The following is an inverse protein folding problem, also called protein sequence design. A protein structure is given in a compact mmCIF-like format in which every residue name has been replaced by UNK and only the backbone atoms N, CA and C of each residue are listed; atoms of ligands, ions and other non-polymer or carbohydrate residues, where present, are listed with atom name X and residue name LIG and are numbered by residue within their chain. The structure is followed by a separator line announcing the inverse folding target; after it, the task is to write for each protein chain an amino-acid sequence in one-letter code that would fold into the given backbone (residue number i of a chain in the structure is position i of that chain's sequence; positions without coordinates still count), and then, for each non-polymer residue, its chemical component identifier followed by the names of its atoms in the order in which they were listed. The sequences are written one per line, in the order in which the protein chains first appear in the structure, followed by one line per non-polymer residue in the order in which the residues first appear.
data_IF_582406781407
#
_entry.id   IF_582406781407
#
_cell.length_a   1.000
_cell.length_b   1.000
_cell.length_c   1.000
_cell.angle_alpha   90.00
_cell.angle_beta   90.00
_cell.angle_gamma   90.00
#
_symmetry.space_group_name_H-M   'P 1'
#
loop_
_entity.id
_entity.type
_entity.pdbx_description
1 polymer ?
#
# COMPACT_ATOMS: atom_id res chain seq x y z
N UNK A 1 -18.96 3.14 -3.37
CA UNK A 1 -18.28 4.34 -2.62
C UNK A 1 -18.13 3.40 -1.24
N UNK A 2 -16.93 4.19 -1.03
CA UNK A 2 -16.39 3.74 0.46
C UNK A 2 -17.05 4.50 1.83
N UNK A 3 -17.13 3.77 2.83
CA UNK A 3 -18.09 4.34 3.57
C UNK A 3 -17.29 5.82 4.02
N UNK A 4 -17.14 7.33 4.23
CA UNK A 4 -16.36 7.96 4.85
C UNK A 4 -15.70 7.75 6.04
N UNK A 5 -16.84 7.17 6.89
CA UNK A 5 -16.16 6.99 7.90
C UNK A 5 -14.92 5.87 7.92
N UNK A 6 -14.68 4.76 6.70
CA UNK A 6 -13.89 3.73 6.81
C UNK A 6 -12.86 5.13 6.39
N UNK A 7 -12.83 5.75 5.10
CA UNK A 7 -11.72 6.69 4.75
C UNK A 7 -10.91 7.50 5.83
N UNK A 8 -11.75 8.16 6.95
CA UNK A 8 -11.30 8.95 7.92
C UNK A 8 -10.32 8.05 9.02
N UNK A 9 -10.99 6.84 9.10
CA UNK A 9 -10.77 5.97 10.22
C UNK A 9 -8.97 5.57 9.50
N UNK A 10 -8.88 5.19 8.48
CA UNK A 10 -7.77 4.83 7.68
C UNK A 10 -6.72 5.79 7.37
N UNK A 11 -7.23 7.12 7.56
CA UNK A 11 -6.24 7.71 7.10
C UNK A 11 -5.74 8.02 8.53
N UNK A 12 -6.66 8.25 9.61
CA UNK A 12 -6.01 8.51 10.54
C UNK A 12 -5.10 8.26 11.24
N UNK A 13 -5.30 6.58 10.87
CA UNK A 13 -4.09 5.36 11.13
C UNK A 13 -3.05 5.68 10.58
N UNK A 14 -2.99 6.14 9.21
CA UNK A 14 -2.09 6.43 8.54
C UNK A 14 -1.09 7.31 8.80
N UNK A 15 -1.65 8.59 9.65
CA UNK A 15 -1.05 9.27 10.37
C UNK A 15 -0.45 8.75 11.71
N UNK A 16 -1.31 8.04 12.22
CA UNK A 16 -0.31 7.39 13.55
C UNK A 16 0.72 6.64 13.41
N UNK A 17 0.93 6.03 12.00
CA UNK A 17 1.87 5.08 11.42
C UNK A 17 2.97 5.67 11.17
N UNK A 18 2.91 7.05 10.17
CA UNK A 18 3.65 7.77 9.90
C UNK A 18 4.87 8.57 11.10
N UNK A 19 3.59 9.30 11.76
CA UNK A 19 4.10 9.87 13.02
C UNK A 19 5.01 8.62 13.88
N UNK A 20 4.72 7.99 14.26
CA UNK A 20 5.39 6.78 15.31
C UNK A 20 6.99 6.39 14.41
N UNK A 21 6.91 6.01 13.16
CA UNK A 21 8.36 6.24 12.11
C UNK A 21 8.85 7.40 11.72
N UNK A 22 8.21 8.40 12.17
CA UNK A 22 9.20 9.91 12.20
C UNK A 22 10.56 10.10 12.61
N UNK A 23 11.01 9.34 13.77
CA UNK A 23 12.05 9.12 14.32
C UNK A 23 13.04 7.72 13.70
N UNK A 24 12.39 7.14 12.54
CA UNK A 24 13.13 5.78 12.41
C UNK A 24 14.04 6.01 11.44
N UNK A 25 14.97 5.34 10.79
CA UNK A 25 16.22 5.63 9.84
C UNK A 25 16.15 5.64 8.81
N UNK A 26 14.72 5.53 8.38
CA UNK A 26 14.18 5.57 7.03
C UNK A 26 13.38 7.14 6.54
N UNK A 27 13.65 7.87 7.74
CA UNK A 27 12.45 8.72 7.56
C UNK A 27 11.22 8.81 6.76
N UNK A 28 10.55 8.20 6.95
CA UNK A 28 8.71 7.92 6.36
C UNK A 28 8.32 9.50 5.92
N UNK A 29 8.23 9.99 4.87
CA UNK A 29 7.19 11.32 4.38
C UNK A 29 6.03 11.16 4.25
N UNK A 30 5.81 10.10 3.82
CA UNK A 30 4.73 9.80 3.14
C UNK A 30 3.95 7.95 3.31
N UNK A 31 3.33 7.63 2.82
CA UNK A 31 2.77 6.44 2.69
C UNK A 31 1.28 6.34 2.19
N UNK A 32 0.46 5.12 2.02
CA UNK A 32 -1.00 4.85 2.03
C UNK A 32 -1.31 3.61 2.62
N UNK A 33 -2.41 3.68 2.67
CA UNK A 33 -3.41 2.77 2.96
C UNK A 33 -4.27 1.49 2.05
N UNK A 34 -2.91 0.57 1.66
CA UNK A 34 -3.93 -0.45 0.86
C UNK A 34 -5.24 -1.20 1.14
N UNK A 35 -6.46 -1.26 0.72
CA UNK A 35 -7.71 -1.66 1.05
C UNK A 35 -8.17 -2.70 0.46
N UNK A 36 -8.65 -3.65 0.58
CA UNK A 36 -10.05 -4.29 -0.18
C UNK A 36 -11.16 -3.48 -0.19
N UNK A 37 -11.42 -3.32 -1.44
CA UNK A 37 -13.03 -1.99 -1.58
C UNK A 37 -13.86 -2.87 -2.44
N UNK A 38 -15.11 -2.45 -2.39
CA UNK A 38 -16.07 -3.21 -3.47
C UNK A 38 -16.85 -2.22 -4.11
N UNK A 39 -16.01 -2.32 -5.77
CA UNK A 39 -16.64 -1.31 -6.73
C UNK A 39 -17.68 -2.02 -7.70
N UNK A 40 -18.74 -1.73 -7.22
CA UNK A 40 -20.00 -2.25 -7.92
C UNK A 40 -20.03 -3.68 -7.81
N UNK A 41 -20.03 -4.15 -6.66
CA UNK A 41 -20.24 -5.70 -6.49
C UNK A 41 -18.70 -7.13 -6.86
N UNK A 42 -17.55 -6.11 -7.00
CA UNK A 42 -16.39 -6.23 -7.76
C UNK A 42 -15.54 -6.39 -6.57
N UNK A 43 -14.52 -6.93 -5.70
CA UNK A 43 -13.37 -6.27 -5.11
C UNK A 43 -12.67 -5.91 -5.76
N UNK A 44 -11.54 -5.04 -5.45
CA UNK A 44 -10.89 -4.30 -5.98
C UNK A 44 -9.91 -3.76 -4.71
N UNK A 45 -8.74 -3.58 -5.19
CA UNK A 45 -7.59 -2.66 -4.41
C UNK A 45 -8.22 -1.24 -3.93
N UNK A 46 -8.41 -0.70 -2.88
CA UNK A 46 -8.46 0.34 -2.41
C UNK A 46 -7.58 1.52 -2.00
N UNK A 47 -7.17 2.74 -2.33
CA UNK A 47 -5.92 3.12 -1.62
C UNK A 47 -6.88 4.70 -0.79
N UNK A 48 -6.31 4.89 0.44
CA UNK A 48 -5.94 6.14 1.63
C UNK A 48 -4.99 6.52 1.47
N UNK A 49 -5.31 7.23 0.98
CA UNK A 49 -3.44 8.28 1.26
C UNK A 49 -4.14 9.76 2.57
N UNK A 50 -2.73 10.48 3.22
CA UNK A 50 -2.60 11.13 4.13
C UNK A 50 -3.40 12.64 3.65
N UNK A 51 -3.76 12.62 2.42
CA UNK A 51 -4.78 13.87 2.06
C UNK A 51 -6.37 13.37 2.30
N UNK A 52 -6.80 12.09 3.05
CA UNK A 52 -7.66 11.44 2.77
C UNK A 52 -8.25 11.53 1.44
N UNK A 53 -7.17 11.56 0.57
CA UNK A 53 -7.84 10.87 -1.18
C UNK A 53 -8.67 9.13 -1.03
N UNK A 54 -9.67 8.98 -1.48
CA UNK A 54 -10.19 7.13 -1.92
C UNK A 54 -9.82 6.84 -3.12
N UNK A 55 -8.96 6.37 -3.76
CA UNK A 55 -8.71 5.78 -4.72
C UNK A 55 -8.83 4.05 -5.29
N UNK A 56 -9.22 4.12 -6.11
CA UNK A 56 -8.83 2.72 -6.97
C UNK A 56 -7.37 2.29 -7.73
N UNK A 57 -6.67 1.66 -7.10
CA UNK A 57 -5.43 1.59 -7.25
C UNK A 57 -5.02 1.35 -8.89
N UNK A 58 -4.60 2.25 -9.64
CA UNK A 58 -4.28 1.69 -10.81
C UNK A 58 -2.74 1.67 -11.22
N UNK A 59 -2.76 1.00 -12.66
CA UNK A 59 -1.06 0.66 -13.14
C UNK A 59 -0.30 1.90 -12.70
N UNK A 60 -0.43 3.00 -13.58
CA UNK A 60 0.00 4.35 -13.50
C UNK A 60 0.21 4.85 -12.04
N UNK A 61 -0.45 4.62 -10.79
CA UNK A 61 -0.26 5.17 -9.54
C UNK A 61 1.16 3.75 -9.15
N UNK A 62 0.16 2.49 -9.50
CA UNK A 62 1.45 1.62 -8.42
C UNK A 62 2.78 1.67 -9.29
N UNK A 63 3.02 2.20 -10.71
CA UNK A 63 4.53 2.01 -11.51
C UNK A 63 5.20 3.46 -10.81
N UNK A 64 4.62 4.31 -10.54
CA UNK A 64 4.55 5.60 -10.46
C UNK A 64 5.62 5.18 -8.78
N UNK A 65 4.62 4.55 -8.12
CA UNK A 65 5.04 4.23 -6.82
C UNK A 65 6.15 2.96 -5.88
N UNK A 66 6.39 2.67 -7.53
CA UNK A 66 7.50 1.40 -7.82
C UNK A 66 8.71 2.09 -7.91
N UNK A 67 8.90 3.12 -8.30
CA UNK A 67 10.20 4.15 -8.91
C UNK A 67 10.45 4.69 -7.50
N UNK A 68 9.51 4.44 -6.19
CA UNK A 68 10.34 4.34 -4.89
C UNK A 68 10.42 3.40 -3.95
N UNK A 69 11.73 3.47 -2.96
CA UNK A 69 11.71 2.34 -2.33
C UNK A 69 10.36 2.39 -1.05
N UNK A 70 9.98 1.31 -1.03
CA UNK A 70 8.14 1.04 -0.43
C UNK A 70 8.53 0.29 0.37
N UNK A 71 8.03 0.05 1.65
CA UNK A 71 7.87 -0.38 3.28
C UNK A 71 6.87 -0.95 3.34
N UNK A 72 6.33 -2.02 3.52
CA UNK A 72 5.25 -2.60 4.22
C UNK A 72 5.19 -2.65 5.77
N UNK A 73 4.43 -1.99 6.33
CA UNK A 73 4.20 -1.55 7.48
C UNK A 73 5.38 -0.77 8.20
N UNK A 74 6.02 -0.47 7.24
CA UNK A 74 7.22 0.83 7.81
C UNK A 74 8.70 -0.72 8.70
N UNK A 75 8.69 -1.78 8.54
CA UNK A 75 9.03 -2.92 8.83
C UNK A 75 9.85 -3.09 7.63
N UNK A 76 9.44 -3.82 6.82
CA UNK A 76 10.20 -4.61 5.84
C UNK A 76 9.95 -4.01 3.91
N UNK A 77 11.21 -3.85 3.71
CA UNK A 77 11.43 -3.09 1.89
C UNK A 77 10.62 -4.19 1.23
N UNK A 78 9.86 -3.46 0.34
CA UNK A 78 9.53 -4.33 -0.62
C UNK A 78 9.67 -3.75 -2.04
N UNK A 79 9.01 -4.85 -2.77
CA UNK A 79 9.11 -4.27 -4.34
C UNK A 79 7.80 -5.06 -4.91
N UNK A 80 6.76 -3.85 -5.33
CA UNK A 80 5.35 -3.87 -5.62
C UNK A 80 4.84 -3.60 -7.33
N UNK A 81 4.58 -4.70 -7.88
CA UNK A 81 4.36 -5.02 -9.29
C UNK A 81 2.70 -5.56 -9.55
N UNK A 82 2.31 -4.93 -10.78
CA UNK A 82 0.95 -5.67 -11.19
C UNK A 82 1.43 -6.70 -11.71
N UNK A 83 0.49 -7.42 -11.77
CA UNK A 83 0.41 -9.10 -12.19
C UNK A 83 -0.93 -8.99 -13.00
N UNK A 84 -1.70 -8.81 -12.95
CA UNK A 84 -3.20 -8.73 -13.71
C UNK A 84 -3.56 -7.14 -13.68
N UNK A 85 -4.15 -6.94 -15.03
CA UNK A 85 -4.87 -5.56 -15.14
C UNK A 85 -6.00 -5.83 -15.99
N UNK A 86 -7.04 -5.03 -15.36
CA UNK A 86 -8.14 -4.65 -16.43
C UNK A 86 -9.08 -3.14 -16.15
N UNK A 87 -9.26 -2.66 -17.36
CA UNK A 87 -9.56 -1.11 -17.47
C UNK A 87 -8.54 -0.45 -17.04
N UNK A 88 -6.89 -1.14 -17.34
CA UNK A 88 -5.90 -0.01 -16.05
C UNK A 88 -6.07 -0.15 -14.66
N UNK A 89 -7.11 -0.67 -14.01
CA UNK A 89 -7.23 -1.03 -12.60
C UNK A 89 -6.26 -2.51 -12.27
N UNK A 90 -5.19 -2.25 -11.54
CA UNK A 90 -4.50 -3.77 -10.32
C UNK A 90 -5.92 -4.13 -9.87
N UNK A 91 -5.43 -5.84 -10.57
CA UNK A 91 -6.50 -6.92 -10.00
C UNK A 91 -5.94 -7.62 -9.29
N UNK A 92 -4.41 -7.85 -8.88
CA UNK A 92 -3.20 -8.85 -8.79
C UNK A 92 -2.09 -7.76 -8.47
N UNK A 93 -1.64 -7.75 -7.16
CA UNK A 93 -0.62 -7.09 -6.69
C UNK A 93 0.72 -8.45 -6.61
N UNK A 94 1.91 -7.88 -7.24
CA UNK A 94 2.82 -9.18 -6.84
C UNK A 94 3.97 -8.55 -5.70
N UNK A 95 3.91 -8.46 -4.65
CA UNK A 95 4.80 -8.05 -3.53
C UNK A 95 5.99 -9.26 -3.40
N UNK A 96 7.32 -8.11 -3.34
CA UNK A 96 8.31 -9.34 -3.57
C UNK A 96 9.33 -8.46 -2.49
N UNK A 97 9.89 -9.52 -1.37
CA UNK A 97 10.99 -9.05 -0.61
C UNK A 97 11.77 -8.80 -0.75
N UNK A 98 12.77 -7.64 -0.60
CA UNK A 98 13.93 -7.79 -0.74
C UNK A 98 15.48 -8.78 0.01
N UNK A 99 15.96 -9.50 -1.30
CA UNK A 99 16.49 -10.43 -0.67
C UNK A 99 17.84 -10.54 0.08
N UNK A 100 18.02 -9.53 0.18
CA UNK A 100 19.07 -9.17 1.66
C UNK A 100 18.32 -8.88 2.92
N UNK A 101 17.57 -8.91 3.07
CA UNK A 101 16.32 -8.94 4.66
C UNK A 101 16.45 -10.13 5.12
N UNK A 102 17.21 -10.26 6.65
CA UNK A 102 16.74 -11.04 7.60
C UNK A 102 15.60 -11.55 7.47
N UNK A 103 15.60 -13.18 7.78
CA UNK A 103 14.60 -14.70 7.41
C UNK A 103 13.36 -13.29 8.64
N UNK A 104 14.30 -13.24 9.64
CA UNK A 104 13.38 -12.50 11.04
C UNK A 104 12.18 -11.83 10.72
N UNK A 105 13.04 -10.69 10.05
CA UNK A 105 12.07 -9.44 9.72
C UNK A 105 10.97 -9.75 8.73
N UNK A 106 11.26 -11.01 7.34
CA UNK A 106 10.47 -11.72 6.39
C UNK A 106 9.57 -12.03 7.47
N UNK A 107 9.68 -13.11 7.97
CA UNK A 107 8.36 -14.57 8.72
C UNK A 107 7.74 -13.48 8.67
N UNK A 108 7.25 -12.61 9.67
CA UNK A 108 5.96 -11.70 10.11
C UNK A 108 4.97 -11.74 8.80
N UNK A 109 5.47 -11.38 7.81
CA UNK A 109 5.03 -10.64 6.55
C UNK A 109 4.56 -11.79 5.62
N UNK A 110 5.46 -13.33 6.11
CA UNK A 110 5.09 -13.90 4.30
C UNK A 110 4.13 -13.98 3.45
N UNK A 111 3.08 -14.03 4.53
CA UNK A 111 1.58 -14.38 3.87
C UNK A 111 1.43 -13.26 2.81
N UNK A 112 2.03 -11.90 3.18
CA UNK A 112 1.70 -11.06 1.96
C UNK A 112 2.59 -10.85 0.75
N UNK A 113 3.83 -11.76 0.62
CA UNK A 113 4.94 -12.32 -0.45
C UNK A 113 4.11 -13.17 -1.46
N UNK A 114 4.69 -12.63 -2.82
CA UNK A 114 4.30 -13.53 -3.78
C UNK A 114 2.88 -12.39 -4.70
N UNK A 115 1.86 -13.30 -4.75
CA UNK A 115 0.97 -12.77 -5.60
C UNK A 115 -0.64 -12.49 -4.61
N UNK A 116 -0.50 -11.13 -4.28
CA UNK A 116 -1.94 -10.83 -3.81
C UNK A 116 -2.98 -10.43 -4.32
N UNK A 117 -4.49 -10.74 -4.32
CA UNK A 117 -5.29 -9.94 -4.70
C UNK A 117 -6.54 -9.69 -3.94
N UNK A 118 -7.37 -8.77 -4.32
CA UNK A 118 -8.33 -7.50 -3.14
C UNK A 118 -9.18 -8.83 -1.75
N UNK A 119 -8.96 -10.45 -2.73
CA UNK A 119 -10.08 -11.45 -1.61
C UNK A 119 -8.91 -11.60 -0.76
N UNK A 120 -7.10 -11.83 -1.27
CA UNK A 120 -6.67 -12.29 0.01
C UNK A 120 -5.98 -11.05 0.75
N UNK A 121 -5.98 -10.45 0.22
CA UNK A 121 -5.15 -8.64 1.43
C UNK A 121 -6.08 -8.78 2.74
N UNK A 122 -5.25 -8.91 3.42
CA UNK A 122 -5.98 -8.42 5.35
C UNK A 122 -6.58 -7.58 5.16
N UNK A 123 -7.40 -6.72 6.33
CA UNK A 123 -7.84 -5.77 6.05
C UNK A 123 -7.29 -4.85 5.54
N UNK A 124 -6.15 -4.19 5.90
CA UNK A 124 -5.70 -3.29 5.40
C UNK A 124 -4.31 -3.54 5.63
N UNK A 125 -2.91 -2.73 4.70
CA UNK A 125 -2.02 -2.80 4.58
C UNK A 125 -1.14 -1.36 4.33
N UNK A 126 -0.14 -0.74 5.11
CA UNK A 126 0.10 0.46 4.97
C UNK A 126 1.68 0.55 4.19
N UNK A 127 1.78 0.92 3.26
CA UNK A 127 2.74 1.08 2.43
C UNK A 127 3.41 2.69 2.49
N UNK A 128 4.55 2.44 2.97
CA UNK A 128 5.33 4.07 3.39
C UNK A 128 6.33 3.95 1.95
N UNK A 129 6.77 5.50 1.81
CA UNK A 129 8.01 5.86 1.36
C UNK A 129 8.83 7.10 2.12
N UNK A 130 9.50 7.18 1.80
CA UNK A 130 10.66 8.39 2.09
C UNK A 130 9.91 9.57 1.55
N UNK A 131 8.91 9.40 0.55
CA UNK A 131 8.72 10.74 -0.13
C UNK A 131 6.98 10.50 -1.10
N UNK A 132 6.66 11.44 -1.10
CA UNK A 132 5.32 11.37 -2.18
C UNK A 132 5.96 11.24 -3.16
N UNK A 133 5.09 9.89 -3.87
CA UNK A 133 5.61 9.79 -5.70
C UNK A 133 4.97 11.11 -6.67
N UNK A 134 5.18 10.99 -7.54
CA UNK A 134 4.76 12.03 -8.42
C UNK A 134 3.32 12.24 -8.77
N UNK A 135 2.83 10.86 -9.31
CA UNK A 135 1.50 11.07 -9.82
C UNK A 135 0.73 10.55 -8.62
N UNK A 136 0.78 10.36 -7.41
CA UNK A 136 -0.33 10.37 -6.38
C UNK A 136 -0.60 11.67 -5.83
N UNK A 137 -1.85 11.51 -5.34
CA UNK A 137 -2.88 12.90 -4.71
C UNK A 137 -2.05 13.84 -3.80
N UNK A 138 -2.10 14.75 -3.41
CA UNK A 138 -1.08 15.65 -2.48
C UNK A 138 -1.72 15.78 -0.94
#
# INVERSE_FOLDING_TARGET
MGSPLLVSALRDQLHRVLKWYQEAPSAFGWGMVLHRRNERGRLRFGVVTPGGESLLLSEALLLDLATSTCWLDGVVQVRLEPRIMRDSLVDALAVQFDEELPREQVEPFKALGGIITPGSLPSELFILTTSRPGGWPR
#
